data_IF_085614825010
#
_entry.id   IF_085614825010
#
_cell.length_a   1.000
_cell.length_b   1.000
_cell.length_c   1.000
_cell.angle_alpha   90.00
_cell.angle_beta   90.00
_cell.angle_gamma   90.00
#
_symmetry.space_group_name_H-M   'P 1'
#
loop_
_entity.id
_entity.type
_entity.pdbx_description
1 polymer ?
#
# COMPACT_ATOMS: atom_id res chain seq x y z
N UNK A 1 22.22 11.40 24.23
CA UNK A 1 21.65 9.86 23.98
C UNK A 1 20.65 10.17 22.96
N UNK A 2 21.38 10.35 21.73
CA UNK A 2 20.47 10.03 20.53
C UNK A 2 19.26 8.78 20.48
N UNK A 3 17.84 8.82 21.01
CA UNK A 3 16.71 7.94 21.26
C UNK A 3 16.10 7.67 20.08
N UNK A 4 15.94 6.81 19.93
CA UNK A 4 14.95 6.48 18.31
C UNK A 4 13.85 5.14 18.62
N UNK A 5 12.38 5.55 18.09
CA UNK A 5 11.48 3.82 18.35
C UNK A 5 11.95 3.52 16.46
N UNK A 6 11.83 1.69 16.71
CA UNK A 6 12.24 1.01 15.69
C UNK A 6 10.59 0.76 15.64
N UNK A 7 9.73 1.02 14.88
CA UNK A 7 8.09 0.41 14.80
C UNK A 7 8.20 -0.44 13.37
N UNK A 8 8.04 -1.89 13.93
CA UNK A 8 7.03 -3.09 13.28
C UNK A 8 6.50 -3.09 13.07
N UNK A 9 5.65 -3.18 11.94
CA UNK A 9 3.80 -3.30 12.06
C UNK A 9 3.49 -5.03 11.47
N UNK A 10 2.49 -4.86 11.39
CA UNK A 10 1.55 -6.19 11.43
C UNK A 10 2.17 -7.09 10.22
N UNK A 11 2.20 -5.83 8.91
CA UNK A 11 2.34 -6.40 7.79
C UNK A 11 4.42 -6.80 7.73
N UNK A 12 4.85 -6.47 9.10
CA UNK A 12 6.40 -6.77 8.11
C UNK A 12 7.36 -5.85 8.40
N UNK A 13 6.84 -4.67 7.54
CA UNK A 13 7.39 -3.33 7.39
C UNK A 13 7.91 -2.60 8.68
N UNK A 14 8.93 -2.47 8.83
CA UNK A 14 9.87 -1.87 9.85
C UNK A 14 9.73 -0.13 9.54
N UNK A 15 9.10 0.82 9.88
CA UNK A 15 9.37 2.11 10.09
C UNK A 15 10.03 2.63 10.99
N UNK A 16 11.20 3.20 10.41
CA UNK A 16 11.72 4.38 11.27
C UNK A 16 11.37 5.65 11.63
N UNK A 17 10.78 6.45 12.49
CA UNK A 17 10.81 7.67 12.13
C UNK A 17 12.08 8.43 12.41
N UNK A 18 12.99 8.95 11.61
CA UNK A 18 13.58 9.97 11.08
C UNK A 18 12.76 11.31 11.56
N UNK A 19 13.25 11.48 13.15
CA UNK A 19 13.34 12.73 13.53
C UNK A 19 14.24 12.68 14.70
N UNK A 20 15.54 12.57 14.64
CA UNK A 20 16.26 12.48 15.37
C UNK A 20 16.92 13.89 15.14
N UNK A 21 16.11 14.84 15.43
CA UNK A 21 16.70 16.55 15.73
C UNK A 21 18.30 16.22 16.36
N UNK A 22 18.96 16.23 15.37
CA UNK A 22 21.02 16.20 16.07
C UNK A 22 21.09 17.74 15.89
N UNK A 23 20.36 18.59 16.28
CA UNK A 23 21.11 20.07 16.26
C UNK A 23 22.18 20.30 17.31
N UNK A 24 22.48 19.59 18.34
CA UNK A 24 24.29 19.17 19.03
C UNK A 24 24.90 18.51 18.15
N UNK A 25 26.22 19.27 18.18
CA UNK A 25 27.41 18.59 17.54
C UNK A 25 27.83 17.72 18.56
N UNK A 26 26.94 16.72 19.49
CA UNK A 26 27.54 15.74 20.49
C UNK A 26 27.60 14.64 19.71
N UNK A 27 25.45 14.42 18.91
CA UNK A 27 25.99 13.14 18.51
C UNK A 27 26.72 12.58 17.31
N UNK A 28 27.65 13.20 16.80
CA UNK A 28 28.76 12.37 16.21
C UNK A 28 29.95 11.35 16.59
N UNK A 29 29.61 11.50 17.86
CA UNK A 29 30.60 10.27 18.88
C UNK A 29 29.67 9.06 19.25
N UNK A 30 28.46 9.23 19.14
CA UNK A 30 27.48 8.24 19.62
C UNK A 30 27.07 6.66 18.52
N UNK A 31 28.00 5.85 18.53
CA UNK A 31 27.71 4.44 18.10
C UNK A 31 26.25 4.10 18.17
N UNK A 32 25.74 4.69 17.44
CA UNK A 32 24.19 3.97 16.68
C UNK A 32 22.56 4.25 17.87
N UNK A 33 21.90 5.16 17.29
CA UNK A 33 21.06 5.33 18.28
C UNK A 33 20.25 4.01 18.94
N UNK A 34 19.95 4.24 20.15
CA UNK A 34 19.69 2.97 21.10
C UNK A 34 18.02 2.96 20.37
N UNK A 35 17.84 1.83 19.39
CA UNK A 35 16.20 1.61 19.15
C UNK A 35 15.36 0.99 19.80
N UNK A 36 14.94 1.43 20.53
CA UNK A 36 13.48 0.70 21.05
C UNK A 36 12.57 0.51 20.12
N UNK A 37 12.48 -1.54 20.40
CA UNK A 37 11.45 -1.93 19.07
C UNK A 37 10.11 -1.84 19.57
N UNK A 38 9.26 -1.29 18.62
CA UNK A 38 7.60 -1.47 19.02
C UNK A 38 7.20 -2.35 18.36
N UNK A 39 6.24 -3.12 18.52
CA UNK A 39 5.55 -3.70 17.56
C UNK A 39 3.93 -3.04 17.76
N UNK A 40 3.87 -2.68 16.67
CA UNK A 40 2.37 -2.12 16.37
C UNK A 40 1.23 -3.73 15.60
N UNK A 41 0.17 -3.98 16.23
CA UNK A 41 -0.28 -4.39 15.17
C UNK A 41 -1.29 -4.30 14.28
N UNK A 42 -0.94 -3.34 13.61
CA UNK A 42 -1.21 -2.70 12.60
C UNK A 42 -0.83 -2.99 10.85
N UNK A 43 -1.30 -2.38 10.37
CA UNK A 43 -0.79 -2.64 8.76
C UNK A 43 -0.15 -1.19 8.35
N UNK A 44 1.17 -0.67 7.80
CA UNK A 44 1.14 0.70 6.89
C UNK A 44 -0.02 0.80 6.01
N UNK A 45 0.24 2.49 6.06
CA UNK A 45 -0.40 2.52 4.61
C UNK A 45 -0.20 1.93 2.84
N UNK A 46 1.01 1.16 2.81
CA UNK A 46 1.21 0.74 1.64
C UNK A 46 0.76 -0.91 1.73
N UNK A 47 0.56 -0.94 3.03
CA UNK A 47 -0.01 -2.60 3.06
C UNK A 47 -1.79 -2.86 3.55
N UNK A 48 -2.71 -1.52 3.67
CA UNK A 48 -3.82 -1.63 4.04
C UNK A 48 -4.34 -2.33 2.94
N UNK A 49 -4.84 -3.34 3.11
CA UNK A 49 -5.59 -4.03 1.90
C UNK A 49 -7.11 -3.58 1.57
N UNK A 50 -7.77 -2.85 2.48
CA UNK A 50 -9.16 -2.04 1.75
C UNK A 50 -8.61 -0.48 0.91
N UNK A 51 -7.50 -0.10 1.66
CA UNK A 51 -7.14 1.28 0.52
C UNK A 51 -6.39 0.60 -0.42
N UNK A 52 -5.52 -0.65 -0.74
CA UNK A 52 -5.25 -0.63 -2.06
C UNK A 52 -6.20 -1.36 -2.81
N UNK A 53 -6.81 -1.93 -2.37
CA UNK A 53 -8.00 -2.78 -3.17
C UNK A 53 -8.84 -2.15 -4.09
N UNK A 54 -9.34 0.00 -3.13
CA UNK A 54 -9.70 0.73 -3.79
C UNK A 54 -9.15 1.72 -4.61
N UNK A 55 -7.55 1.37 -4.41
CA UNK A 55 -6.72 2.17 -5.65
C UNK A 55 -6.70 1.08 -6.74
N UNK A 56 -6.76 0.31 -6.59
CA UNK A 56 -6.97 -1.12 -7.76
C UNK A 56 -8.07 -1.12 -8.78
N UNK A 57 -9.38 -0.70 -8.05
CA UNK A 57 -10.51 -0.32 -8.39
C UNK A 57 -10.58 0.39 -9.32
N UNK A 58 -10.10 1.84 -8.80
CA UNK A 58 -10.18 2.94 -9.09
C UNK A 58 -9.07 3.25 -10.28
N UNK A 59 -7.98 2.98 -10.60
CA UNK A 59 -7.00 2.68 -11.35
C UNK A 59 -7.85 2.06 -12.61
N UNK A 60 -8.28 0.82 -12.53
CA UNK A 60 -8.71 0.14 -13.15
C UNK A 60 -10.49 0.76 -14.13
N UNK A 61 -10.91 1.55 -13.46
CA UNK A 61 -11.93 2.06 -13.77
C UNK A 61 -11.87 3.22 -15.01
N UNK A 62 -10.89 4.51 -14.68
CA UNK A 62 -9.92 5.22 -15.04
C UNK A 62 -9.79 4.73 -16.35
N UNK A 63 -8.30 3.50 -16.50
CA UNK A 63 -8.09 2.98 -17.47
C UNK A 63 -8.88 2.11 -18.80
N UNK A 64 -10.47 1.43 -17.75
CA UNK A 64 -10.85 0.95 -18.53
C UNK A 64 -11.97 1.74 -19.25
N UNK A 65 -12.51 3.31 -19.04
CA UNK A 65 -13.26 4.09 -19.41
C UNK A 65 -12.69 4.63 -20.83
N UNK A 66 -11.22 4.81 -20.66
CA UNK A 66 -10.14 5.20 -21.76
C UNK A 66 -10.18 3.91 -22.99
N UNK A 67 -10.44 2.51 -22.46
CA UNK A 67 -10.51 1.62 -23.56
C UNK A 67 -11.79 1.63 -24.39
N UNK A 68 -12.85 1.83 -23.34
CA UNK A 68 -14.28 2.20 -23.74
C UNK A 68 -14.64 3.19 -24.60
N UNK A 69 -13.70 4.15 -24.67
CA UNK A 69 -13.84 5.37 -25.42
C UNK A 69 -13.18 5.01 -27.23
N UNK A 70 -11.95 4.13 -26.88
CA UNK A 70 -11.28 3.25 -27.85
C UNK A 70 -12.48 2.16 -28.75
N UNK A 71 -13.26 1.71 -28.02
CA UNK A 71 -14.21 0.83 -28.62
C UNK A 71 -15.32 1.66 -29.36
N UNK A 72 -16.04 2.52 -28.75
CA UNK A 72 -17.27 3.42 -29.19
C UNK A 72 -16.83 4.12 -30.61
N UNK A 73 -15.45 4.72 -30.27
CA UNK A 73 -14.33 5.52 -31.39
C UNK A 73 -14.50 4.50 -32.78
N UNK A 74 -13.86 3.15 -32.56
CA UNK A 74 -14.03 2.26 -33.83
C UNK A 74 -15.22 1.70 -34.45
N UNK A 75 -16.19 1.92 -33.55
CA UNK A 75 -17.45 1.60 -33.64
C UNK A 75 -17.91 2.37 -34.55
N UNK A 76 -18.03 3.64 -34.06
CA UNK A 76 -18.66 4.41 -34.79
C UNK A 76 -18.30 4.82 -36.40
N UNK A 77 -17.19 4.44 -36.35
CA UNK A 77 -16.67 4.15 -38.13
C UNK A 77 -16.89 2.78 -38.59
N UNK A 78 -17.33 2.20 -38.30
CA UNK A 78 -16.88 0.76 -38.51
C UNK A 78 -16.02 0.12 -38.35
N UNK A 79 -15.15 0.27 -37.75
CA UNK A 79 -13.88 -0.38 -37.68
C UNK A 79 -13.94 -1.34 -36.61
N UNK A 80 -13.56 -2.41 -37.43
CA UNK A 80 -14.03 -4.15 -36.55
C UNK A 80 -12.99 -4.32 -36.51
N UNK A 81 -11.50 -4.06 -36.82
CA UNK A 81 -10.35 -4.19 -36.33
C UNK A 81 -10.15 -3.74 -34.87
N UNK A 82 -10.25 -2.17 -35.26
CA UNK A 82 -10.13 -1.27 -34.03
C UNK A 82 -11.01 -2.16 -32.76
N UNK A 83 -12.42 -2.21 -32.82
CA UNK A 83 -13.40 -2.99 -31.68
C UNK A 83 -12.10 -4.26 -31.51
N UNK A 84 -12.04 -5.11 -32.09
CA UNK A 84 -11.36 -6.05 -31.95
C UNK A 84 -10.13 -5.85 -31.34
N UNK A 85 -9.44 -5.01 -31.35
CA UNK A 85 -8.15 -4.97 -30.43
C UNK A 85 -8.50 -4.05 -29.24
N UNK A 86 -9.31 -3.34 -29.02
CA UNK A 86 -9.98 -2.53 -28.08
C UNK A 86 -10.64 -3.92 -27.07
N UNK A 87 -11.71 -4.56 -27.64
CA UNK A 87 -12.09 -5.72 -26.48
C UNK A 87 -11.14 -6.23 -25.79
N UNK A 88 -10.09 -6.69 -26.69
CA UNK A 88 -8.60 -7.40 -26.41
C UNK A 88 -8.17 -6.85 -24.93
N UNK A 89 -7.90 -5.61 -25.06
CA UNK A 89 -6.88 -5.00 -24.22
C UNK A 89 -7.88 -4.82 -22.85
N UNK A 90 -9.31 -4.54 -23.08
CA UNK A 90 -10.08 -4.41 -21.82
C UNK A 90 -10.37 -5.69 -21.05
N UNK A 91 -9.69 -7.31 -21.51
CA UNK A 91 -9.83 -8.83 -21.40
C UNK A 91 -8.77 -8.64 -20.45
N UNK A 92 -7.58 -8.01 -21.69
CA UNK A 92 -6.15 -8.46 -21.00
C UNK A 92 -6.00 -7.25 -19.83
N UNK A 93 -6.71 -5.79 -19.44
CA UNK A 93 -7.00 -5.03 -18.68
C UNK A 93 -7.28 -5.34 -17.21
N UNK A 94 -8.35 -6.61 -16.92
CA UNK A 94 -9.23 -7.11 -16.12
C UNK A 94 -8.65 -8.04 -15.55
N UNK A 95 -7.82 -9.03 -16.68
CA UNK A 95 -6.93 -10.00 -16.14
C UNK A 95 -5.61 -9.10 -15.08
N UNK A 96 -5.44 -8.15 -15.80
CA UNK A 96 -4.14 -7.17 -14.80
C UNK A 96 -4.83 -6.31 -13.25
N UNK A 97 -5.88 -6.55 -13.14
CA UNK A 97 -6.51 -6.36 -11.73
C UNK A 97 -6.96 -7.44 -11.21
N UNK A 98 -7.13 -8.37 -11.47
CA UNK A 98 -6.92 -9.66 -10.90
C UNK A 98 -5.36 -10.03 -10.23
N UNK A 99 -4.72 -10.09 -11.19
CA UNK A 99 -3.74 -10.33 -10.69
C UNK A 99 -2.58 -9.08 -9.56
N UNK A 100 -3.06 -7.85 -9.73
CA UNK A 100 -2.49 -6.85 -8.66
C UNK A 100 -3.79 -7.35 -7.25
N UNK A 101 -5.14 -7.65 -7.16
CA UNK A 101 -6.18 -7.81 -6.23
C UNK A 101 -5.26 -9.22 -5.77
N UNK A 102 -4.65 -10.32 -6.53
CA UNK A 102 -3.97 -11.28 -5.74
C UNK A 102 -3.01 -10.92 -5.04
N UNK A 103 -1.83 -10.18 -5.48
CA UNK A 103 -1.04 -9.38 -5.30
C UNK A 103 -1.17 -8.89 -3.21
N UNK A 104 -2.20 -8.15 -3.20
CA UNK A 104 -2.94 -7.54 -1.99
C UNK A 104 -3.45 -8.22 -1.38
N UNK A 105 -3.79 -9.83 -1.50
CA UNK A 105 -4.15 -11.03 -0.96
C UNK A 105 -3.11 -11.29 -0.12
N UNK A 106 -1.84 -11.49 -0.90
CA UNK A 106 -0.85 -12.04 -0.09
C UNK A 106 0.27 -11.16 1.08
N UNK A 107 -0.61 -10.13 1.28
CA UNK A 107 -0.59 -9.34 2.18
C UNK A 107 -0.97 -10.09 3.60
N UNK A 108 -0.15 -10.63 4.66
CA UNK A 108 -0.20 -10.70 5.50
C UNK A 108 -0.97 -9.83 6.58
N UNK A 109 -2.23 -9.42 6.47
CA UNK A 109 -2.65 -8.40 8.00
C UNK A 109 -2.59 -9.64 9.03
N UNK A 110 -2.23 -9.48 10.37
CA UNK A 110 -2.56 -10.63 11.12
C UNK A 110 -4.27 -9.46 11.93
N UNK A 111 -5.38 -10.19 11.88
CA UNK A 111 -6.74 -9.89 12.40
C UNK A 111 -6.01 -8.76 13.49
N UNK A 112 -6.35 -8.06 13.49
CA UNK A 112 -5.82 -6.73 14.71
C UNK A 112 -6.41 -7.57 16.28
N UNK A 113 -5.34 -7.71 16.83
CA UNK A 113 -4.88 -8.39 17.69
C UNK A 113 -4.66 -6.95 19.00
N UNK A 114 -5.59 -7.25 20.28
CA UNK A 114 -5.45 -6.14 20.92
C UNK A 114 -4.42 -5.04 21.28
N UNK A 115 -4.59 -4.12 20.43
CA UNK A 115 -3.25 -2.85 20.82
C UNK A 115 -2.77 -2.81 22.11
N UNK A 116 -2.14 -3.53 23.05
CA UNK A 116 -1.81 -2.55 24.39
C UNK A 116 -0.60 -1.74 24.07
N UNK A 117 -1.10 -0.61 23.49
CA UNK A 117 -0.30 0.40 23.96
C UNK A 117 0.47 0.88 25.19
N UNK A 118 1.61 0.95 25.13
CA UNK A 118 2.58 1.14 26.37
C UNK A 118 2.38 2.17 27.36
N UNK A 119 1.16 2.18 28.66
CA UNK A 119 1.31 3.42 28.64
C UNK A 119 -0.66 3.41 29.52
N UNK A 120 -1.53 2.73 28.75
CA UNK A 120 -2.85 2.87 29.01
C UNK A 120 -2.94 1.26 29.85
N UNK A 121 -3.92 1.93 31.01
CA UNK A 121 -4.09 0.65 32.29
C UNK A 121 -4.85 -0.29 31.34
N UNK A 122 -4.78 -1.21 30.95
CA UNK A 122 -5.52 -2.57 31.04
C UNK A 122 -7.14 -2.48 31.95
N UNK A 123 -7.83 -2.09 30.83
CA UNK A 123 -9.17 -1.94 31.65
C UNK A 123 -9.79 -3.35 31.98
N UNK A 124 -9.92 -3.50 32.88
CA UNK A 124 -10.90 -4.58 34.13
C UNK A 124 -11.62 -4.74 33.39
#
# INVERSE_FOLDING_TARGET
MCQGIQTTMSCGHTIFPHSINCDSVHCQQQQQPQLQPVFLNDSCSACHRPASYAQNRARHEAEHAVLMGEYMRADAVGDEDGMRRARRAMLEHTRLLRQRNFVVSLVREKAGGDVEWPGLPSRE
#
